data_IF_570894114609
#
_entry.id   IF_570894114609
#
_cell.length_a   1.000
_cell.length_b   1.000
_cell.length_c   1.000
_cell.angle_alpha   90.00
_cell.angle_beta   90.00
_cell.angle_gamma   90.00
#
_symmetry.space_group_name_H-M   'P 1'
#
loop_
_entity.id
_entity.type
_entity.pdbx_description
1 polymer ?
#
# COMPACT_ATOMS: atom_id res chain seq x y z
N UNK A 1 -11.51 15.51 16.31
CA UNK A 1 -12.73 14.94 16.69
C UNK A 1 -13.72 15.05 15.30
N UNK A 2 -14.51 13.35 15.47
CA UNK A 2 -15.20 13.59 13.85
C UNK A 2 -16.62 14.07 14.22
N UNK A 3 -17.34 14.75 13.51
CA UNK A 3 -18.67 15.19 14.08
C UNK A 3 -19.84 14.36 13.54
N UNK A 4 -20.67 13.32 14.16
CA UNK A 4 -21.34 12.61 13.76
C UNK A 4 -22.64 13.76 13.45
N UNK A 5 -23.21 14.51 13.59
CA UNK A 5 -24.12 15.10 13.56
C UNK A 5 -24.01 16.02 12.14
N UNK A 6 -22.52 16.48 12.45
CA UNK A 6 -22.55 17.23 11.09
C UNK A 6 -21.98 16.11 9.50
N UNK A 7 -21.76 14.68 9.93
CA UNK A 7 -21.80 13.79 8.89
C UNK A 7 -23.47 13.40 8.27
N UNK A 8 -23.98 13.37 9.44
CA UNK A 8 -25.43 13.35 9.01
C UNK A 8 -26.06 14.32 8.22
N UNK A 9 -25.76 15.24 8.84
CA UNK A 9 -26.43 16.55 8.00
C UNK A 9 -26.01 16.75 6.58
N UNK A 10 -24.95 16.33 6.17
CA UNK A 10 -24.32 16.55 4.85
C UNK A 10 -24.04 14.85 4.16
N UNK A 11 -24.91 13.97 4.61
CA UNK A 11 -25.22 12.57 4.26
C UNK A 11 -24.06 11.83 3.59
N UNK A 12 -23.09 12.11 4.69
CA UNK A 12 -21.35 11.47 4.59
C UNK A 12 -21.70 10.42 4.98
N UNK A 13 -20.74 9.19 4.77
CA UNK A 13 -20.10 7.95 5.11
C UNK A 13 -19.27 7.72 5.75
N UNK A 14 -18.54 7.70 7.17
CA UNK A 14 -16.46 7.90 6.98
C UNK A 14 -16.89 6.24 7.50
N UNK A 15 -15.91 5.45 6.96
CA UNK A 15 -16.14 3.53 7.30
C UNK A 15 -14.44 3.97 7.48
N UNK A 16 -14.22 2.64 7.83
CA UNK A 16 -12.57 2.06 7.70
C UNK A 16 -12.55 0.69 7.15
N UNK A 17 -11.65 0.76 6.40
CA UNK A 17 -10.96 -0.83 6.04
C UNK A 17 -9.65 -0.81 6.35
N UNK A 18 -9.21 -2.02 7.19
CA UNK A 18 -8.00 -2.72 7.54
C UNK A 18 -7.57 -3.92 6.67
N UNK A 19 -7.09 -3.94 5.85
CA UNK A 19 -6.55 -5.04 4.57
C UNK A 19 -7.81 -5.76 4.12
N UNK A 20 -7.47 -6.99 3.56
CA UNK A 20 -8.65 -7.77 3.46
C UNK A 20 -8.51 -9.02 4.20
N UNK A 21 -9.33 -9.85 3.81
CA UNK A 21 -9.28 -11.22 4.22
C UNK A 21 -8.40 -12.35 3.04
N UNK A 22 -8.28 -13.83 3.54
CA UNK A 22 -7.61 -14.20 2.39
C UNK A 22 -8.16 -14.56 1.13
N UNK A 23 -9.58 -14.88 1.41
CA UNK A 23 -10.00 -15.33 0.08
C UNK A 23 -10.35 -14.22 -1.06
N UNK A 24 -10.30 -12.40 -0.46
CA UNK A 24 -10.43 -11.17 -1.04
C UNK A 24 -9.20 -11.37 -1.42
N UNK A 25 -7.74 -11.29 -0.66
CA UNK A 25 -6.69 -11.07 -1.45
C UNK A 25 -6.10 -11.83 -2.82
N UNK A 26 -7.00 -13.14 -2.59
CA UNK A 26 -6.39 -14.28 -3.88
C UNK A 26 -7.41 -13.10 -5.06
N UNK A 27 -8.72 -12.94 -5.10
CA UNK A 27 -9.05 -12.40 -5.79
C UNK A 27 -8.46 -11.17 -6.36
N UNK A 28 -8.45 -10.09 -5.28
CA UNK A 28 -7.48 -9.10 -5.60
C UNK A 28 -6.30 -9.71 -6.80
N UNK A 29 -5.58 -10.39 -6.81
CA UNK A 29 -4.34 -11.17 -7.09
C UNK A 29 -4.81 -11.26 -8.37
N UNK A 30 -5.17 -12.20 -8.59
CA UNK A 30 -6.00 -12.54 -10.08
C UNK A 30 -6.56 -11.91 -10.53
N UNK A 31 -6.77 -10.78 -10.16
CA UNK A 31 -7.86 -9.65 -11.00
C UNK A 31 -6.53 -8.98 -11.50
N UNK A 32 -5.41 -8.92 -10.34
CA UNK A 32 -4.41 -7.58 -10.91
C UNK A 32 -3.30 -8.38 -11.57
N UNK A 33 -3.37 -9.64 -11.76
CA UNK A 33 -3.01 -10.49 -13.08
C UNK A 33 -3.16 -10.32 -14.51
N UNK A 34 -4.73 -10.44 -14.21
CA UNK A 34 -5.42 -10.53 -15.21
C UNK A 34 -5.64 -9.34 -16.51
N UNK A 35 -5.32 -8.00 -15.01
CA UNK A 35 -6.06 -6.65 -15.64
C UNK A 35 -4.21 -6.12 -15.75
N UNK A 36 -3.11 -7.08 -15.99
CA UNK A 36 -1.83 -6.13 -15.79
C UNK A 36 -1.44 -5.17 -14.50
N UNK A 37 -2.22 -4.81 -13.73
CA UNK A 37 -2.16 -4.13 -12.58
C UNK A 37 -0.88 -4.51 -12.34
N UNK A 38 -0.14 -3.64 -11.64
CA UNK A 38 1.53 -3.76 -11.49
C UNK A 38 1.65 -2.87 -10.76
N UNK A 39 2.21 -2.84 -9.23
CA UNK A 39 3.11 -1.66 -8.61
C UNK A 39 4.49 -1.26 -9.36
N UNK A 40 4.50 0.14 -9.40
CA UNK A 40 5.96 0.60 -9.74
C UNK A 40 6.59 0.38 -8.56
N UNK A 41 7.65 -0.29 -8.94
CA UNK A 41 8.51 -0.46 -7.94
C UNK A 41 10.18 -0.61 -8.07
N UNK A 42 11.13 0.14 -6.64
CA UNK A 42 12.80 0.05 -6.96
C UNK A 42 13.06 -1.02 -6.06
N UNK A 43 13.61 -2.23 -6.55
CA UNK A 43 14.67 -3.23 -6.42
C UNK A 43 15.75 -2.39 -5.57
N UNK A 44 15.91 -2.84 -4.52
CA UNK A 44 16.96 -2.77 -3.31
C UNK A 44 17.37 -3.81 -2.72
N UNK A 45 19.06 -3.53 -2.31
CA UNK A 45 19.88 -5.09 -2.05
C UNK A 45 18.97 -5.27 -0.02
N UNK A 46 19.01 -6.02 0.71
CA UNK A 46 18.98 -6.11 1.86
C UNK A 46 20.07 -4.99 2.77
N UNK A 47 21.10 -4.62 2.25
CA UNK A 47 22.03 -3.68 3.17
C UNK A 47 21.93 -2.21 3.08
N UNK A 48 20.91 -1.97 2.28
CA UNK A 48 20.32 -0.62 1.63
C UNK A 48 18.80 0.16 2.51
N UNK A 49 18.57 -1.46 3.45
CA UNK A 49 17.15 -0.99 3.94
C UNK A 49 17.01 0.10 4.72
N UNK A 50 18.00 0.36 5.38
CA UNK A 50 17.99 2.15 6.27
C UNK A 50 17.85 3.08 5.51
N UNK A 51 18.76 3.50 4.03
CA UNK A 51 18.60 4.47 3.32
C UNK A 51 17.14 4.06 2.66
N UNK A 52 16.85 3.51 2.38
CA UNK A 52 15.42 3.21 1.52
C UNK A 52 14.66 3.75 2.44
N UNK A 53 14.08 3.14 3.63
CA UNK A 53 13.25 3.85 4.70
C UNK A 53 13.82 5.23 5.38
N UNK A 54 14.66 5.74 5.48
CA UNK A 54 14.86 7.92 5.31
C UNK A 54 14.22 7.98 4.08
N UNK A 55 14.49 7.36 2.70
CA UNK A 55 13.99 7.79 1.80
C UNK A 55 12.40 7.72 1.63
N UNK A 56 11.39 6.95 2.25
CA UNK A 56 10.16 6.89 2.69
C UNK A 56 9.43 7.99 2.97
N UNK A 57 10.63 8.19 4.37
CA UNK A 57 10.17 9.13 5.21
C UNK A 57 10.23 10.36 4.85
N UNK A 58 10.97 11.01 4.09
CA UNK A 58 11.09 11.97 3.33
C UNK A 58 10.64 11.91 1.74
N UNK A 59 9.52 11.11 1.53
CA UNK A 59 9.28 10.95 0.20
C UNK A 59 9.97 11.16 -0.72
N UNK A 60 11.07 10.24 -0.83
CA UNK A 60 11.89 10.34 -2.35
C UNK A 60 11.41 9.09 -2.97
N UNK A 61 11.05 8.53 -2.95
CA UNK A 61 10.77 7.22 -3.58
C UNK A 61 9.24 7.19 -4.24
N UNK A 62 9.31 6.73 -5.19
CA UNK A 62 8.56 6.14 -6.44
C UNK A 62 8.03 5.26 -7.13
N UNK A 63 7.13 4.32 -6.22
CA UNK A 63 6.07 4.04 -5.38
C UNK A 63 6.94 3.04 -4.38
N UNK A 64 7.13 2.00 -4.49
CA UNK A 64 7.39 1.09 -3.19
C UNK A 64 9.02 0.36 -3.30
N UNK A 65 9.86 0.34 -2.42
CA UNK A 65 10.75 -0.31 -2.18
C UNK A 65 10.68 -2.30 -2.34
N UNK A 66 11.07 -2.60 -2.97
CA UNK A 66 11.08 -3.87 -2.94
C UNK A 66 12.35 -4.78 -2.66
N UNK A 67 12.71 -5.37 -1.73
CA UNK A 67 13.80 -6.15 -0.95
C UNK A 67 14.21 -7.44 -2.03
N UNK A 68 15.12 -7.32 -3.01
CA UNK A 68 15.45 -8.47 -3.61
C UNK A 68 16.37 -9.56 -2.68
N UNK A 69 15.72 -10.47 -2.27
CA UNK A 69 15.44 -11.39 -1.48
C UNK A 69 16.24 -12.88 -1.52
N UNK A 70 17.08 -12.82 -3.37
CA UNK A 70 17.87 -13.52 -3.76
C UNK A 70 19.20 -13.70 -3.33
N UNK A 71 19.45 -12.50 -3.02
CA UNK A 71 20.86 -11.54 -3.01
C UNK A 71 21.53 -12.00 -1.52
N UNK A 72 20.81 -12.55 -0.63
CA UNK A 72 21.05 -12.75 1.05
C UNK A 72 21.05 -14.11 1.02
#
# INVERSE_FOLDING_TARGET
TVSAIGLSHSRVNFNASLIGGMKETQEMVNYCADNKVLPQIEMIKAEQINEAWDNVVNKKVRYRYVIDAATF
#
